data_IF_253957185927
#
_entry.id   IF_253957185927
#
_cell.length_a   1.000
_cell.length_b   1.000
_cell.length_c   1.000
_cell.angle_alpha   90.00
_cell.angle_beta   90.00
_cell.angle_gamma   90.00
#
_symmetry.space_group_name_H-M   'P 1'
#
loop_
_entity.id
_entity.type
_entity.pdbx_description
1 polymer ?
#
# COMPACT_ATOMS: atom_id res chain seq x y z
N UNK A 1 19.16 -1.95 11.41
CA UNK A 1 18.97 -2.08 12.84
C UNK A 1 18.78 -3.82 13.71
N UNK A 2 18.81 -4.65 12.73
CA UNK A 2 18.16 -6.01 13.40
C UNK A 2 19.50 -6.33 13.40
N UNK A 3 20.62 -6.38 12.54
CA UNK A 3 21.96 -7.23 13.24
C UNK A 3 22.65 -5.77 14.07
N UNK A 4 22.69 -4.76 14.00
CA UNK A 4 23.14 -4.10 15.42
C UNK A 4 22.93 -4.41 16.77
N UNK A 5 21.34 -4.43 16.46
CA UNK A 5 20.48 -4.83 18.02
C UNK A 5 20.80 -6.40 18.43
N UNK A 6 21.12 -6.96 17.63
CA UNK A 6 21.13 -8.83 17.98
C UNK A 6 22.06 -9.26 19.26
N UNK A 7 23.24 -8.18 18.93
CA UNK A 7 24.49 -8.79 20.16
C UNK A 7 23.77 -8.41 21.98
N UNK A 8 22.73 -7.37 21.98
CA UNK A 8 21.84 -7.41 22.97
C UNK A 8 20.73 -7.81 22.90
N UNK A 9 20.53 -9.42 22.82
CA UNK A 9 19.24 -10.19 22.39
C UNK A 9 18.15 -9.27 21.96
N UNK A 10 18.31 -8.20 21.35
CA UNK A 10 16.68 -8.00 20.68
C UNK A 10 16.38 -8.28 19.46
N UNK A 11 15.52 -8.97 19.61
CA UNK A 11 14.54 -9.38 18.10
C UNK A 11 14.01 -8.25 17.66
N UNK A 12 14.27 -7.79 16.16
CA UNK A 12 13.48 -6.81 15.71
C UNK A 12 12.69 -7.61 14.56
N UNK A 13 11.46 -7.63 14.63
CA UNK A 13 10.55 -7.89 13.25
C UNK A 13 9.86 -6.62 12.32
N UNK A 14 10.02 -7.01 10.83
CA UNK A 14 9.72 -6.00 10.21
C UNK A 14 7.87 -6.51 9.63
N UNK A 15 7.01 -6.01 9.66
CA UNK A 15 5.61 -6.16 9.41
C UNK A 15 5.13 -5.64 8.24
N UNK A 16 4.53 -5.79 7.19
CA UNK A 16 4.66 -6.33 5.44
C UNK A 16 2.74 -5.97 6.11
N UNK A 17 2.11 -5.14 6.36
CA UNK A 17 0.68 -4.98 6.65
C UNK A 17 0.36 -4.58 5.53
N UNK A 18 -0.93 -5.57 5.04
CA UNK A 18 -1.91 -5.07 3.95
C UNK A 18 -2.83 -3.90 4.49
N UNK A 19 -3.77 -4.32 3.42
CA UNK A 19 -5.15 -3.50 3.80
C UNK A 19 -5.38 -4.06 4.79
N UNK A 20 -5.91 -2.79 6.10
CA UNK A 20 -6.26 -2.40 7.30
C UNK A 20 -7.11 -1.47 7.85
N UNK A 21 -8.11 -1.90 7.95
CA UNK A 21 -9.64 -0.82 8.15
C UNK A 21 -8.91 0.23 9.22
N UNK A 22 -8.68 0.61 9.03
CA UNK A 22 -7.78 1.75 10.65
C UNK A 22 -8.11 3.62 10.22
N UNK A 23 -7.94 3.90 11.02
CA UNK A 23 -7.96 5.71 11.01
C UNK A 23 -7.02 6.38 10.09
N UNK A 24 -6.41 5.32 9.36
CA UNK A 24 -5.27 6.41 9.17
C UNK A 24 -5.30 7.34 8.22
N UNK A 25 -6.42 7.46 7.25
CA UNK A 25 -6.75 8.92 6.63
C UNK A 25 -7.85 9.89 7.67
N UNK A 26 -8.24 9.54 8.57
CA UNK A 26 -8.94 10.37 9.21
C UNK A 26 -8.49 11.91 9.88
N UNK A 27 -7.13 12.57 9.64
CA UNK A 27 -6.29 13.62 9.86
C UNK A 27 -5.34 13.75 8.66
N UNK A 28 -5.79 13.42 7.96
CA UNK A 28 -5.17 13.86 6.41
C UNK A 28 -6.05 14.96 6.38
N UNK A 29 -5.13 16.15 5.61
CA UNK A 29 -5.85 17.37 4.84
C UNK A 29 -6.26 17.19 3.23
N UNK A 30 -7.33 18.42 3.41
CA UNK A 30 -7.62 17.91 1.90
C UNK A 30 -6.68 17.61 0.61
N UNK A 31 -6.60 17.06 -0.17
CA UNK A 31 -6.00 17.04 -1.24
C UNK A 31 -6.74 18.07 -2.07
N UNK A 32 -5.58 18.38 -2.63
CA UNK A 32 -5.76 18.93 -4.44
C UNK A 32 -4.33 19.36 -5.31
N UNK A 33 -4.41 19.40 -6.44
CA UNK A 33 -3.09 19.27 -7.42
C UNK A 33 -3.26 20.67 -7.70
N UNK A 34 -1.66 21.01 -7.63
CA UNK A 34 -1.66 22.40 -8.21
C UNK A 34 -2.15 22.47 -9.58
N UNK A 35 -3.26 23.84 -9.73
CA UNK A 35 -3.55 23.97 -11.29
C UNK A 35 -2.76 24.00 -12.60
N UNK A 36 -1.81 23.46 -12.60
CA UNK A 36 -1.05 23.37 -13.70
C UNK A 36 -0.32 21.75 -13.38
N UNK A 37 -0.79 20.88 -12.88
CA UNK A 37 -0.51 19.76 -12.92
C UNK A 37 -0.78 18.81 -13.83
N UNK A 38 0.30 17.99 -14.44
CA UNK A 38 0.03 17.21 -15.49
C UNK A 38 -0.85 16.10 -15.21
N UNK A 39 -1.10 15.35 -13.61
CA UNK A 39 -1.70 14.67 -13.37
C UNK A 39 -3.63 15.11 -13.24
N UNK A 40 -3.26 16.74 -13.27
CA UNK A 40 -5.24 17.14 -13.20
C UNK A 40 -6.19 16.33 -13.74
N UNK A 41 -5.97 15.67 -14.77
CA UNK A 41 -7.48 14.49 -15.38
C UNK A 41 -7.40 13.98 -14.73
N UNK A 42 -6.80 12.85 -13.66
CA UNK A 42 -6.69 12.02 -12.83
C UNK A 42 -6.98 12.23 -11.47
N UNK A 43 -7.08 13.64 -10.90
CA UNK A 43 -7.15 14.50 -9.63
C UNK A 43 -8.32 13.96 -9.02
N UNK A 44 -9.49 13.43 -9.14
CA UNK A 44 -10.12 12.86 -8.45
C UNK A 44 -10.09 11.20 -8.02
N UNK A 45 -8.72 10.87 -9.11
CA UNK A 45 -8.80 9.02 -8.82
C UNK A 45 -7.75 9.08 -7.52
N UNK A 46 -7.18 10.18 -7.57
CA UNK A 46 -5.85 10.41 -6.69
C UNK A 46 -6.30 10.77 -5.09
N UNK A 47 -7.74 11.27 -5.27
CA UNK A 47 -7.97 12.01 -3.99
C UNK A 47 -8.32 10.88 -3.07
N UNK A 48 -9.20 10.38 -4.12
CA UNK A 48 -9.89 9.00 -3.89
C UNK A 48 -9.02 8.26 -2.67
N UNK A 49 -7.75 8.12 -3.15
CA UNK A 49 -6.45 7.28 -3.06
C UNK A 49 -5.85 8.00 -1.30
N UNK A 50 -5.71 9.31 -1.48
CA UNK A 50 -5.61 10.50 -0.86
C UNK A 50 -6.19 10.32 0.66
N UNK A 51 -7.85 10.34 0.14
CA UNK A 51 -8.82 10.24 1.13
C UNK A 51 -8.82 8.60 2.02
N UNK A 52 -8.14 7.76 1.43
CA UNK A 52 -8.64 6.11 1.98
C UNK A 52 -9.59 5.52 0.91
N UNK A 53 -10.41 6.36 0.30
CA UNK A 53 -11.79 6.00 -0.53
C UNK A 53 -11.86 5.05 -1.51
N UNK A 54 -10.57 5.19 -2.19
CA UNK A 54 -10.26 4.17 -3.48
C UNK A 54 -9.54 3.20 -2.53
N UNK A 55 -9.34 2.71 -1.43
CA UNK A 55 -8.68 1.77 -1.09
C UNK A 55 -8.86 0.36 -1.00
N UNK A 56 -8.51 -0.93 -0.99
CA UNK A 56 -9.28 -1.98 -1.37
C UNK A 56 -9.83 -2.48 -0.01
N UNK A 57 -10.85 -3.05 0.40
CA UNK A 57 -11.18 -3.71 1.94
C UNK A 57 -10.11 -4.55 2.49
N UNK A 58 -10.15 -3.72 3.43
CA UNK A 58 -9.12 -4.46 4.39
C UNK A 58 -9.69 -5.16 5.62
N UNK A 59 -9.12 -5.59 6.80
CA UNK A 59 -9.88 -6.20 7.64
C UNK A 59 -9.44 -5.29 8.59
N UNK A 60 -10.04 -5.44 9.85
CA UNK A 60 -10.65 -4.55 11.06
C UNK A 60 -8.78 -4.57 11.69
N UNK A 61 -9.09 -3.59 12.42
CA UNK A 61 -7.71 -3.36 12.92
C UNK A 61 -7.49 -4.42 14.19
N UNK A 62 -8.56 -4.60 15.26
CA UNK A 62 -8.70 -5.37 16.15
C UNK A 62 -8.49 -6.97 15.45
N UNK A 63 -8.54 -7.31 14.16
CA UNK A 63 -8.43 -8.75 13.94
C UNK A 63 -7.13 -8.69 13.15
N UNK A 64 -6.19 -7.44 12.85
CA UNK A 64 -4.77 -7.14 12.76
C UNK A 64 -4.21 -7.48 13.70
N UNK A 65 -3.78 -6.55 14.82
CA UNK A 65 -3.39 -6.57 15.83
C UNK A 65 -3.06 -8.19 16.25
N UNK A 66 -4.21 -8.90 16.77
CA UNK A 66 -4.28 -10.50 17.03
C UNK A 66 -3.38 -10.94 16.40
N UNK A 67 -3.66 -10.85 14.75
CA UNK A 67 -2.74 -11.64 14.33
C UNK A 67 -1.37 -11.40 13.97
N UNK A 68 -0.80 -10.06 14.46
CA UNK A 68 0.09 -10.18 14.92
C UNK A 68 1.02 -10.45 15.92
N UNK A 69 0.06 -9.94 17.18
CA UNK A 69 1.11 -10.94 18.25
C UNK A 69 0.70 -11.99 18.19
N UNK A 70 -0.14 -12.51 17.89
CA UNK A 70 0.18 -14.14 17.28
C UNK A 70 1.25 -14.65 17.02
N UNK A 71 1.86 -13.83 15.63
CA UNK A 71 3.17 -14.07 14.75
C UNK A 71 3.81 -13.45 16.11
N UNK A 72 4.19 -12.73 16.18
CA UNK A 72 5.49 -12.12 17.36
C UNK A 72 5.73 -13.08 18.60
N UNK A 73 4.67 -13.27 19.16
CA UNK A 73 5.05 -14.60 20.95
C UNK A 73 5.30 -15.87 20.10
N UNK A 74 4.79 -16.27 18.76
CA UNK A 74 4.84 -17.60 17.98
C UNK A 74 6.53 -17.81 17.29
N UNK A 75 7.74 -16.45 17.47
CA UNK A 75 8.46 -16.44 17.31
C UNK A 75 8.64 -16.59 15.77
N UNK A 76 7.91 -15.73 14.92
CA UNK A 76 7.90 -15.03 13.42
C UNK A 76 8.90 -15.02 13.10
N UNK A 77 8.97 -14.89 11.60
CA UNK A 77 9.81 -14.75 10.95
C UNK A 77 10.77 -13.54 11.17
N UNK A 78 11.64 -12.62 11.02
CA UNK A 78 12.25 -11.59 10.76
C UNK A 78 11.36 -10.04 9.96
N UNK A 79 10.80 -11.30 8.86
CA UNK A 79 9.93 -10.16 8.31
C UNK A 79 8.78 -10.88 7.82
N UNK A 80 7.72 -10.14 8.10
CA UNK A 80 6.38 -11.07 8.06
C UNK A 80 5.08 -9.91 7.26
N UNK A 81 4.23 -11.09 6.71
CA UNK A 81 3.63 -9.96 5.58
C UNK A 81 1.95 -11.09 6.33
N UNK A 82 1.13 -9.66 6.43
CA UNK A 82 -0.08 -9.61 7.24
C UNK A 82 -1.30 -8.93 6.60
N UNK A 83 -2.39 -9.37 6.84
CA UNK A 83 -3.42 -8.85 6.62
C UNK A 83 -3.96 -9.11 5.04
N UNK A 84 -5.33 -8.31 4.49
CA UNK A 84 -5.46 -8.74 3.46
C UNK A 84 -4.64 -8.30 2.13
N UNK A 85 -4.16 -9.00 1.38
CA UNK A 85 -3.59 -9.00 0.16
C UNK A 85 -1.38 -8.57 0.67
N UNK A 86 -1.14 -8.83 1.42
CA UNK A 86 -0.08 -8.71 1.77
C UNK A 86 0.84 -9.87 1.12
N UNK A 87 -0.30 -11.07 1.88
CA UNK A 87 0.70 -12.64 1.05
C UNK A 87 0.69 -12.57 -0.44
N UNK A 88 -0.48 -12.09 -0.97
CA UNK A 88 -0.10 -11.84 -2.70
C UNK A 88 1.10 -10.71 -3.05
N UNK A 89 1.43 -10.39 -2.19
CA UNK A 89 2.02 -8.92 -3.03
C UNK A 89 3.69 -9.83 -2.44
N UNK A 90 3.50 -10.66 -1.16
CA UNK A 90 5.07 -11.60 -1.01
C UNK A 90 5.45 -12.52 -2.16
N UNK A 91 4.34 -13.02 -2.93
CA UNK A 91 4.44 -13.71 -4.29
C UNK A 91 4.98 -12.70 -5.00
N UNK A 92 4.22 -12.05 -5.67
CA UNK A 92 4.31 -10.97 -6.81
C UNK A 92 5.79 -10.87 -6.88
N UNK A 93 6.22 -9.95 -5.48
CA UNK A 93 7.62 -9.56 -5.65
C UNK A 93 8.42 -10.61 -6.00
N UNK A 94 8.45 -11.67 -5.52
CA UNK A 94 9.58 -12.03 -5.08
C UNK A 94 9.84 -13.06 -6.41
N UNK A 95 8.48 -13.78 -7.10
CA UNK A 95 8.32 -14.64 -8.58
C UNK A 95 8.11 -13.66 -9.58
N UNK A 96 7.24 -12.76 -9.60
CA UNK A 96 6.78 -12.09 -10.89
C UNK A 96 7.46 -11.84 -11.68
N UNK A 97 7.73 -11.77 -13.00
CA UNK A 97 7.79 -10.66 -14.36
C UNK A 97 7.86 -9.39 -13.72
N UNK A 98 8.59 -8.14 -14.33
CA UNK A 98 8.43 -7.11 -14.18
C UNK A 98 7.42 -6.42 -14.69
N UNK A 99 6.98 -7.06 -15.73
CA UNK A 99 5.41 -6.57 -16.65
C UNK A 99 4.42 -6.77 -15.79
N UNK A 100 4.69 -8.32 -14.86
CA UNK A 100 2.99 -8.39 -13.98
C UNK A 100 3.30 -7.80 -13.30
N UNK A 101 4.42 -7.19 -12.49
CA UNK A 101 4.47 -6.75 -10.58
C UNK A 101 4.17 -5.15 -11.19
N UNK A 102 4.42 -4.19 -12.54
CA UNK A 102 4.04 -3.36 -12.99
C UNK A 102 2.43 -3.21 -13.27
N UNK A 103 1.93 -4.09 -14.09
CA UNK A 103 0.46 -4.81 -14.00
C UNK A 103 -0.27 -4.47 -12.42
N UNK A 104 0.21 -5.49 -11.75
CA UNK A 104 -0.07 -5.14 -10.25
C UNK A 104 -0.24 -4.07 -9.28
N UNK A 105 0.43 -3.07 -9.84
CA UNK A 105 0.85 -1.83 -8.97
C UNK A 105 0.49 -0.62 -9.67
N UNK A 106 -0.43 -0.75 -10.77
CA UNK A 106 -0.58 -0.05 -11.90
C UNK A 106 -2.14 -0.22 -11.60
N UNK A 107 -2.64 -1.45 -11.18
CA UNK A 107 -3.72 -1.68 -11.12
C UNK A 107 -5.11 -0.30 -10.16
N UNK A 108 -6.48 -0.07 -11.00
CA UNK A 108 -6.81 0.80 -10.16
C UNK A 108 -6.05 1.92 -9.88
N UNK A 109 -4.98 2.85 -10.40
CA UNK A 109 -4.03 3.67 -9.67
C UNK A 109 -4.85 5.11 -11.11
N UNK A 110 -5.25 4.93 -11.88
CA UNK A 110 -5.27 5.74 -13.05
C UNK A 110 -4.57 6.18 -13.98
N UNK A 111 -3.77 5.66 -14.17
CA UNK A 111 -2.34 5.26 -14.80
C UNK A 111 -2.64 5.36 -16.59
N UNK A 112 -3.56 4.20 -16.59
CA UNK A 112 -4.81 3.88 -17.90
C UNK A 112 -5.43 5.47 -18.57
N UNK A 113 -6.20 5.47 -17.50
CA UNK A 113 -6.78 6.74 -18.02
C UNK A 113 -6.27 7.50 -18.13
N UNK A 114 -5.08 8.48 -17.43
CA UNK A 114 -4.51 9.62 -17.55
C UNK A 114 -3.86 9.14 -19.05
N UNK A 115 -3.47 8.46 -19.30
CA UNK A 115 -2.75 8.13 -20.42
C UNK A 115 -3.79 8.32 -21.47
N UNK A 116 -5.11 7.65 -21.68
CA UNK A 116 -5.93 7.86 -22.64
C UNK A 116 -6.38 8.79 -22.51
N UNK A 117 -6.43 9.94 -21.73
CA UNK A 117 -6.73 11.80 -21.59
C UNK A 117 -5.57 12.65 -22.36
N UNK A 118 -4.43 11.75 -21.75
CA UNK A 118 -3.17 12.88 -22.94
C UNK A 118 -3.12 12.32 -24.45
N UNK A 119 -3.28 11.52 -24.80
CA UNK A 119 -3.57 10.78 -26.00
C UNK A 119 -4.74 11.19 -27.00
N UNK A 120 -5.88 11.92 -26.26
CA UNK A 120 -6.55 13.01 -27.09
C UNK A 120 -6.69 14.51 -26.64
N UNK A 121 -5.56 14.96 -26.25
CA UNK A 121 -5.30 16.19 -26.13
C UNK A 121 -5.57 16.91 -24.57
N UNK A 122 -6.51 16.21 -23.61
CA UNK A 122 -6.71 16.82 -22.67
C UNK A 122 -5.61 16.68 -21.57
N UNK A 123 -4.73 17.61 -22.27
CA UNK A 123 -3.42 18.20 -20.92
C UNK A 123 -3.60 19.45 -20.82
N UNK A 124 -3.85 19.45 -19.19
CA UNK A 124 -3.78 20.75 -18.86
C UNK A 124 -2.97 21.95 -20.34
#
# INVERSE_FOLDING_TARGET
MRLELSPFGVTVVTIMAGAVDSNFHSNDADFSLPSASRYAPIEEIIAGWASGSSKPKGCPAAQFAESLVDTIINGGAAVTYRGPYAGSMKLISKWAPQSLADAALSYNQGLSELTKKISKGESP
#
